data_IF_467938579147
#
_entry.id   IF_467938579147
#
_cell.length_a   1.000
_cell.length_b   1.000
_cell.length_c   1.000
_cell.angle_alpha   90.00
_cell.angle_beta   90.00
_cell.angle_gamma   90.00
#
_symmetry.space_group_name_H-M   'P 1'
#
loop_
_entity.id
_entity.type
_entity.pdbx_description
1 polymer ?
#
# COMPACT_ATOMS: atom_id res chain seq x y z
N UNK A 1 18.12 -3.46 -12.99
CA UNK A 1 17.40 -4.06 -12.00
C UNK A 1 15.86 -4.08 -12.38
N UNK A 2 15.32 -5.64 -12.46
CA UNK A 2 13.45 -5.67 -12.66
C UNK A 2 12.91 -4.90 -11.36
N UNK A 3 12.41 -4.46 -11.15
CA UNK A 3 11.51 -4.28 -10.44
C UNK A 3 10.17 -4.39 -10.65
N UNK A 4 9.68 -5.14 -9.58
CA UNK A 4 7.84 -5.72 -9.63
C UNK A 4 7.26 -4.30 -9.50
N UNK A 5 6.46 -5.11 -10.86
CA UNK A 5 4.91 -3.66 -11.04
C UNK A 5 4.11 -3.48 -9.91
N UNK A 6 3.64 -2.46 -9.77
CA UNK A 6 2.47 -1.83 -8.86
C UNK A 6 3.63 -1.49 -7.38
N UNK A 7 5.18 -2.05 -7.18
CA UNK A 7 6.28 -1.63 -6.24
C UNK A 7 7.26 -0.47 -6.16
N UNK A 8 7.08 0.24 -7.75
CA UNK A 8 7.75 0.75 -8.47
C UNK A 8 7.58 2.37 -8.11
N UNK A 9 8.15 3.20 -7.61
CA UNK A 9 8.30 4.42 -6.92
C UNK A 9 7.68 5.16 -8.19
N UNK A 10 7.04 6.38 -8.16
CA UNK A 10 6.29 7.41 -9.31
C UNK A 10 8.03 7.42 -9.99
N UNK A 11 7.55 7.77 -11.32
CA UNK A 11 8.94 8.49 -12.11
C UNK A 11 8.87 9.39 -11.28
N UNK A 12 8.40 10.51 -11.18
CA UNK A 12 8.29 12.10 -10.37
C UNK A 12 9.13 11.60 -8.95
N UNK A 13 9.11 10.91 -8.43
CA UNK A 13 9.53 10.52 -6.92
C UNK A 13 11.47 10.42 -7.49
N UNK A 14 11.27 9.31 -7.91
CA UNK A 14 12.65 9.14 -8.80
C UNK A 14 13.25 10.15 -9.31
N UNK A 15 12.93 11.15 -10.20
CA UNK A 15 13.35 12.15 -10.91
C UNK A 15 13.65 13.28 -9.63
N UNK A 16 12.96 13.14 -9.03
CA UNK A 16 13.17 14.40 -7.94
C UNK A 16 14.25 13.75 -6.92
N UNK A 17 14.72 12.67 -6.43
CA UNK A 17 15.53 12.11 -5.24
C UNK A 17 16.79 11.79 -6.42
N UNK A 18 16.43 11.76 -7.44
CA UNK A 18 18.19 12.09 -8.24
C UNK A 18 18.41 13.10 -8.06
N UNK A 19 17.90 14.37 -8.63
CA UNK A 19 18.25 15.75 -8.62
C UNK A 19 18.86 16.00 -7.27
N UNK A 20 18.12 15.64 -5.98
CA UNK A 20 18.26 15.85 -4.48
C UNK A 20 18.31 14.73 -3.86
N UNK A 21 19.97 14.27 -4.25
CA UNK A 21 20.47 13.03 -3.58
C UNK A 21 20.29 12.61 -1.64
N UNK A 22 20.75 13.91 -0.92
CA UNK A 22 20.28 14.12 0.05
C UNK A 22 18.67 14.21 0.53
N UNK A 23 18.03 14.43 -0.15
CA UNK A 23 16.31 14.14 0.09
C UNK A 23 15.80 12.76 0.26
N UNK A 24 16.76 12.14 -0.76
CA UNK A 24 16.44 10.90 -1.22
C UNK A 24 17.17 10.07 0.35
N UNK A 25 18.06 10.13 1.05
CA UNK A 25 18.71 9.74 2.15
C UNK A 25 17.82 10.32 3.31
N UNK A 26 17.63 11.46 3.12
CA UNK A 26 16.88 11.51 4.74
C UNK A 26 15.39 11.03 5.16
N UNK A 27 14.55 10.63 3.36
CA UNK A 27 13.25 9.66 3.31
C UNK A 27 14.01 8.63 3.69
N UNK A 28 14.68 7.83 3.41
CA UNK A 28 15.15 6.48 3.45
C UNK A 28 15.53 6.27 5.55
N UNK A 29 16.04 7.73 5.64
CA UNK A 29 16.18 7.56 7.26
C UNK A 29 14.81 7.87 7.97
N UNK A 30 13.94 8.51 7.66
CA UNK A 30 12.39 8.72 8.09
C UNK A 30 11.84 7.83 8.28
N UNK A 31 11.94 6.79 7.17
CA UNK A 31 11.46 5.21 7.23
C UNK A 31 11.76 4.14 8.15
N UNK A 32 13.15 4.23 8.43
CA UNK A 32 13.72 3.52 9.44
C UNK A 32 13.22 3.90 10.63
N UNK A 33 13.34 5.29 10.92
CA UNK A 33 12.93 5.85 12.09
C UNK A 33 11.43 5.32 12.51
N UNK A 34 10.75 5.66 11.64
CA UNK A 34 9.09 5.37 11.82
C UNK A 34 9.44 3.93 11.66
N UNK A 35 9.59 2.90 11.14
CA UNK A 35 9.47 1.46 11.54
C UNK A 35 10.40 0.77 12.60
N UNK A 36 10.99 2.06 13.44
CA UNK A 36 11.55 1.11 14.91
C UNK A 36 10.84 1.69 16.07
N UNK A 37 10.02 0.59 16.38
CA UNK A 37 9.09 0.49 17.59
C UNK A 37 8.54 -0.92 17.55
N UNK A 38 7.40 -0.58 18.49
CA UNK A 38 6.85 -1.77 19.03
C UNK A 38 5.91 -2.22 18.49
N UNK A 39 5.08 -1.11 17.14
CA UNK A 39 4.19 -1.13 16.56
C UNK A 39 4.56 -2.42 14.92
N UNK A 40 3.76 -3.67 14.68
CA UNK A 40 4.73 -4.55 13.79
C UNK A 40 4.25 -3.58 12.75
N UNK A 41 4.94 -4.14 11.52
CA UNK A 41 5.04 -3.75 10.46
C UNK A 41 3.71 -3.68 9.56
N UNK A 42 2.53 -4.19 9.73
CA UNK A 42 1.38 -4.43 9.16
C UNK A 42 0.51 -3.28 9.95
N UNK A 43 0.56 -3.69 11.35
CA UNK A 43 0.19 -2.44 12.26
C UNK A 43 0.48 -0.74 11.52
N UNK A 44 1.52 -0.76 11.77
CA UNK A 44 2.42 0.31 11.24
C UNK A 44 1.74 0.68 9.91
N UNK A 45 1.66 0.48 9.16
CA UNK A 45 1.00 0.57 7.06
C UNK A 45 -0.33 1.28 7.72
N UNK A 46 -1.19 0.33 8.26
CA UNK A 46 -2.33 1.05 8.96
C UNK A 46 -2.43 2.25 9.30
N UNK A 47 -1.76 2.60 10.05
CA UNK A 47 -1.58 4.01 10.81
C UNK A 47 -1.34 4.87 10.04
N UNK A 48 -0.79 4.64 8.85
CA UNK A 48 0.25 5.28 7.80
C UNK A 48 -1.30 5.35 7.08
N UNK A 49 -2.19 4.57 6.67
CA UNK A 49 -3.42 4.34 5.84
C UNK A 49 -3.76 5.81 6.17
N UNK A 50 -4.11 5.74 7.51
CA UNK A 50 -5.51 6.62 8.48
C UNK A 50 -4.88 8.16 8.43
N UNK A 51 -3.08 8.48 8.30
CA UNK A 51 -2.43 9.55 8.33
C UNK A 51 -2.64 10.18 6.79
N UNK A 52 -2.68 9.32 5.42
CA UNK A 52 -2.83 9.98 4.69
C UNK A 52 -4.26 10.13 3.84
N UNK A 53 -5.15 9.24 4.55
CA UNK A 53 -6.50 9.20 4.16
C UNK A 53 -6.67 10.87 5.40
N UNK A 54 -6.28 11.16 6.52
CA UNK A 54 -6.33 12.57 6.95
C UNK A 54 -6.03 14.03 6.44
N UNK A 55 -4.96 13.58 5.47
CA UNK A 55 -4.40 14.59 4.73
C UNK A 55 -5.11 15.08 3.54
N UNK A 56 -6.11 14.71 3.19
CA UNK A 56 -6.58 14.10 1.72
C UNK A 56 -5.52 13.71 0.88
N UNK A 57 -4.79 13.13 0.85
CA UNK A 57 -3.70 12.11 0.00
C UNK A 57 -4.13 11.36 -1.02
N UNK A 58 -4.55 11.77 -2.48
CA UNK A 58 -4.82 10.86 -3.07
C UNK A 58 -3.87 9.44 -3.44
N UNK A 59 -2.33 9.96 -3.57
CA UNK A 59 -1.04 9.63 -4.37
C UNK A 59 -1.04 8.65 -3.13
N UNK A 60 -0.81 9.66 -1.65
CA UNK A 60 -0.65 8.71 -0.77
C UNK A 60 -1.26 8.04 -0.02
N UNK A 61 -2.56 7.69 -0.33
CA UNK A 61 -3.65 6.74 0.06
C UNK A 61 -3.56 5.60 -1.07
N UNK A 62 -3.05 5.25 -2.01
CA UNK A 62 -3.10 4.62 -2.78
C UNK A 62 -1.91 3.83 -2.74
N UNK A 63 -0.43 4.64 -2.55
CA UNK A 63 0.52 3.80 -2.16
C UNK A 63 0.38 3.25 -0.72
N UNK A 64 -0.45 3.58 0.20
CA UNK A 64 -0.83 2.67 1.36
C UNK A 64 -1.19 1.76 1.61
N UNK A 65 -2.08 1.97 0.75
CA UNK A 65 -2.95 0.63 0.36
C UNK A 65 -2.48 -0.36 -0.05
N UNK A 66 -1.48 -0.14 -1.09
CA UNK A 66 -0.03 -1.36 -1.81
C UNK A 66 0.68 -1.60 -0.91
N UNK A 67 1.26 -0.52 0.31
CA UNK A 67 1.84 -1.06 1.43
C UNK A 67 1.64 -1.87 2.48
N UNK A 68 0.05 -1.87 2.60
CA UNK A 68 -0.67 -2.40 3.84
C UNK A 68 -1.21 -3.82 3.13
N UNK A 69 -1.43 -4.01 1.59
CA UNK A 69 -1.21 -5.57 1.34
C UNK A 69 -0.64 -6.16 1.60
N UNK A 70 0.48 -5.56 1.18
CA UNK A 70 2.37 -5.92 1.41
C UNK A 70 3.06 -6.55 2.00
N UNK A 71 3.01 -5.71 3.30
CA UNK A 71 2.52 -6.17 4.74
C UNK A 71 2.06 -7.18 5.08
N UNK A 72 0.56 -8.06 4.38
CA UNK A 72 -0.18 -9.11 4.96
C UNK A 72 -1.32 -8.39 5.62
N UNK A 73 -1.79 -7.01 5.27
CA UNK A 73 -2.95 -6.41 5.61
C UNK A 73 -4.11 -7.39 4.69
N UNK A 74 -5.35 -7.55 5.29
CA UNK A 74 -6.48 -7.76 4.50
C UNK A 74 -7.29 -7.09 4.41
N UNK A 75 -8.28 -6.99 2.70
CA UNK A 75 -8.77 -5.89 2.85
C UNK A 75 -9.67 -5.42 3.50
N UNK A 76 -10.59 -6.18 4.45
CA UNK A 76 -11.42 -5.63 5.33
C UNK A 76 -10.73 -5.07 6.53
N UNK A 77 -9.38 -5.25 6.83
CA UNK A 77 -8.56 -4.60 7.51
C UNK A 77 -8.44 -3.16 7.06
N UNK A 78 -8.16 -3.01 5.61
CA UNK A 78 -8.19 -1.80 4.78
C UNK A 78 -9.19 -0.92 5.51
N UNK A 79 -10.35 -1.86 4.68
CA UNK A 79 -12.17 -1.02 4.89
C UNK A 79 -12.11 -0.18 6.38
N UNK A 80 -11.81 -1.29 7.25
CA UNK A 80 -12.13 -0.96 8.33
C UNK A 80 -11.03 1.18 9.13
N UNK A 81 -9.97 0.90 8.47
CA UNK A 81 -9.33 2.19 8.67
C UNK A 81 -10.22 3.13 7.83
N UNK A 82 -10.89 3.05 6.70
CA UNK A 82 -11.75 3.95 5.88
C UNK A 82 -13.00 3.96 7.05
N UNK A 83 -13.47 3.06 7.45
CA UNK A 83 -14.73 3.44 8.67
C UNK A 83 -14.29 4.16 9.74
N UNK A 84 -13.09 3.85 10.50
CA UNK A 84 -12.52 4.73 11.55
C UNK A 84 -12.51 6.55 10.86
N UNK A 85 -11.77 6.08 9.77
CA UNK A 85 -11.79 7.77 9.44
C UNK A 85 -13.08 8.62 9.51
N UNK A 86 -14.01 7.76 9.11
CA UNK A 86 -15.48 8.49 8.76
C UNK A 86 -16.07 8.74 10.30
N UNK A 87 -15.28 8.13 11.19
CA UNK A 87 -15.91 8.94 12.69
C UNK A 87 -14.82 10.01 12.81
N UNK A 88 -13.76 9.73 12.74
CA UNK A 88 -12.84 11.14 13.08
C UNK A 88 -12.73 12.41 12.20
N UNK A 89 -13.37 11.96 11.00
CA UNK A 89 -12.51 13.45 9.51
C UNK A 89 -13.74 13.47 9.07
N UNK A 90 -15.12 13.12 8.91
CA UNK A 90 -16.40 13.72 8.20
C UNK A 90 -16.72 12.44 7.32
N UNK A 91 -17.88 11.78 7.04
CA UNK A 91 -18.17 11.35 5.85
C UNK A 91 -17.49 11.70 4.42
N UNK A 92 -17.72 13.13 3.89
CA UNK A 92 -16.93 13.58 2.88
C UNK A 92 -15.66 12.82 2.25
N UNK A 93 -14.59 12.98 3.16
CA UNK A 93 -13.48 12.68 3.03
C UNK A 93 -13.02 11.12 2.92
N UNK A 94 -14.10 10.47 4.22
CA UNK A 94 -14.09 8.76 4.22
C UNK A 94 -14.44 8.18 2.83
N UNK A 95 -15.33 9.18 1.97
CA UNK A 95 -15.97 8.40 0.97
C UNK A 95 -15.29 8.68 0.13
N UNK A 96 -14.39 10.04 -0.29
CA UNK A 96 -13.39 10.21 -1.09
C UNK A 96 -12.18 9.32 -0.96
N UNK A 97 -11.24 8.79 0.23
CA UNK A 97 -10.93 7.33 0.37
C UNK A 97 -11.05 6.46 0.27
N UNK A 98 -12.43 6.19 0.43
CA UNK A 98 -13.40 4.80 0.01
C UNK A 98 -12.74 4.74 -1.21
N UNK A 99 -13.02 5.53 -2.25
CA UNK A 99 -13.44 5.31 -4.01
C UNK A 99 -11.73 5.17 -3.91
N UNK A 100 -10.64 6.14 -3.63
CA UNK A 100 -9.43 5.29 -3.63
C UNK A 100 -8.87 4.00 -3.57
N UNK A 101 -9.24 3.70 -2.23
CA UNK A 101 -8.80 2.24 -1.48
C UNK A 101 -10.00 1.28 -2.61
N UNK A 102 -10.83 1.68 -3.12
CA UNK A 102 -11.53 0.41 -4.09
C UNK A 102 -10.88 -0.11 -5.46
N UNK A 103 -10.34 1.62 -5.45
CA UNK A 103 -9.42 1.69 -7.12
C UNK A 103 -7.65 0.35 -7.03
N UNK A 104 -7.45 0.95 -6.00
CA UNK A 104 -6.34 -0.06 -5.56
C UNK A 104 -6.80 -1.87 -5.18
N UNK A 105 -7.88 -1.95 -4.33
CA UNK A 105 -7.70 -3.10 -4.09
C UNK A 105 -8.13 -4.15 -5.12
N UNK A 106 -8.87 -3.05 -6.54
CA UNK A 106 -9.31 -3.58 -7.71
C UNK A 106 -8.32 -3.80 -8.70
N UNK A 107 -7.15 -3.01 -8.51
CA UNK A 107 -6.13 -3.07 -9.21
C UNK A 107 -5.12 -4.49 -8.40
N UNK A 108 -5.49 -4.75 -7.12
CA UNK A 108 -4.38 -5.98 -6.70
C UNK A 108 -5.53 -7.18 -6.86
N UNK A 109 -6.75 -6.96 -6.85
CA UNK A 109 -7.49 -8.51 -7.56
C UNK A 109 -7.71 -8.77 -8.69
N UNK A 110 -7.17 -8.02 -9.77
CA UNK A 110 -6.37 -8.34 -10.98
C UNK A 110 -5.53 -9.05 -11.35
N UNK A 111 -4.40 -8.50 -10.27
CA UNK A 111 -3.07 -8.84 -10.62
C UNK A 111 -3.38 -10.16 -10.37
N UNK A 112 -3.76 -10.69 -8.54
CA UNK A 112 -3.68 -11.91 -8.92
C UNK A 112 -4.21 -12.66 -9.76
N UNK A 113 -5.60 -12.60 -9.51
CA UNK A 113 -6.21 -13.46 -11.29
C UNK A 113 -5.19 -13.54 -12.46
N UNK A 114 -4.56 -12.50 -12.55
CA UNK A 114 -3.73 -12.84 -14.24
C UNK A 114 -2.19 -13.50 -13.39
N UNK A 115 -2.04 -13.54 -12.32
CA UNK A 115 -1.22 -14.70 -11.86
C UNK A 115 -1.57 -15.64 -11.32
N UNK A 116 -2.81 -16.07 -11.26
CA UNK A 116 -3.70 -17.84 -11.19
C UNK A 116 -3.42 -18.32 -12.52
N UNK A 117 -4.52 -17.51 -13.78
CA UNK A 117 -4.32 -17.80 -15.00
C UNK A 117 -3.08 -17.90 -15.76
N UNK A 118 -2.00 -17.52 -14.90
CA UNK A 118 -0.28 -17.63 -16.00
C UNK A 118 0.52 -18.80 -15.02
N UNK A 119 0.14 -18.71 -13.73
CA UNK A 119 0.42 -20.14 -12.93
C UNK A 119 0.42 -21.61 -13.97
N UNK A 120 1.46 -22.19 -14.31
CA UNK A 120 1.43 -23.70 -14.56
C UNK A 120 0.38 -24.40 -14.18
N UNK A 121 -0.19 -25.58 -14.51
CA UNK A 121 -1.02 -26.41 -13.91
C UNK A 121 0.00 -27.34 -13.15
N UNK A 122 -0.83 -27.80 -11.54
CA UNK A 122 0.04 -28.37 -10.50
C UNK A 122 0.01 -29.62 -10.86
N UNK A 123 1.38 -29.72 -10.85
CA UNK A 123 2.08 -31.35 -10.75
C UNK A 123 0.62 -32.26 -10.36
N UNK A 124 1.28 -33.62 -10.23
CA UNK A 124 1.07 -34.82 -8.91
C UNK A 124 1.77 -34.32 -8.04
N UNK A 125 2.76 -34.47 -8.01
CA UNK A 125 3.54 -34.38 -6.69
C UNK A 125 3.47 -32.85 -6.01
N UNK A 126 3.02 -31.78 -6.41
CA UNK A 126 2.55 -30.71 -5.55
C UNK A 126 1.51 -31.02 -5.13
N UNK A 127 0.40 -32.10 -5.52
CA UNK A 127 -0.69 -32.35 -4.94
C UNK A 127 -0.54 -32.78 -3.93
N UNK A 128 0.55 -34.05 -3.51
CA UNK A 128 0.59 -34.63 -2.27
C UNK A 128 1.35 -34.00 -1.42
N UNK A 129 1.89 -32.67 -1.54
CA UNK A 129 2.54 -32.57 -0.06
C UNK A 129 1.30 -31.41 1.05
#
# INVERSE_FOLDING_TARGET
MKRQRGNDPPRTFVAFVRRYPRIGKAWDLLGEAGNSGPLDPKTARLVKLGIHIATRSEGGTHAAVRKALMAGSRPEEIYQVVALAAGALGLPTAVAAFTWVEEELKKAGNKRSRRADAAPPRTASDAGS
#
